data_IF_718107627861
#
_entry.id   IF_718107627861
#
_cell.length_a   1.000
_cell.length_b   1.000
_cell.length_c   1.000
_cell.angle_alpha   90.00
_cell.angle_beta   90.00
_cell.angle_gamma   90.00
#
_symmetry.space_group_name_H-M   'P 1'
#
loop_
_entity.id
_entity.type
_entity.pdbx_description
1 polymer ?
#
# COMPACT_ATOMS: atom_id res chain seq x y z
N UNK A 1 -17.84 -36.67 63.96
CA UNK A 1 -18.74 -35.79 64.64
C UNK A 1 -18.18 -34.57 65.83
N UNK A 2 -19.48 -33.73 65.63
CA UNK A 2 -18.77 -32.28 66.03
C UNK A 2 -18.50 -31.67 65.74
N UNK A 3 -18.06 -29.96 65.22
CA UNK A 3 -19.42 -29.29 65.68
C UNK A 3 -19.49 -28.28 64.86
N UNK A 4 -20.71 -27.81 64.52
CA UNK A 4 -21.20 -26.44 64.35
C UNK A 4 -21.67 -25.53 65.07
N UNK A 5 -21.59 -24.14 65.41
CA UNK A 5 -21.84 -23.13 65.90
C UNK A 5 -22.33 -21.80 64.80
N UNK A 6 -23.61 -22.20 65.22
CA UNK A 6 -24.01 -20.55 64.66
C UNK A 6 -23.42 -19.00 65.84
N UNK A 7 -23.50 -18.13 64.94
CA UNK A 7 -24.68 -17.35 65.24
C UNK A 7 -24.09 -15.47 64.67
N UNK A 8 -25.51 -14.84 64.16
CA UNK A 8 -25.60 -13.88 64.49
C UNK A 8 -24.94 -12.67 63.21
N UNK A 9 -25.44 -12.04 62.78
CA UNK A 9 -26.11 -10.53 61.53
C UNK A 9 -26.39 -9.93 62.64
N UNK A 10 -26.47 -8.13 62.96
CA UNK A 10 -26.92 -7.70 61.25
C UNK A 10 -26.04 -6.22 61.56
N UNK A 11 -26.29 -5.79 59.99
CA UNK A 11 -26.90 -4.57 60.29
C UNK A 11 -26.29 -3.65 58.91
N UNK A 12 -27.59 -3.15 58.44
CA UNK A 12 -27.36 -2.26 57.62
C UNK A 12 -26.61 -1.03 57.66
N UNK A 13 -25.55 -1.06 56.61
CA UNK A 13 -25.71 0.20 55.62
C UNK A 13 -25.96 0.47 54.11
N UNK A 14 -26.99 0.81 54.14
CA UNK A 14 -26.98 2.35 53.40
C UNK A 14 -26.49 2.14 52.27
N UNK A 15 -26.93 2.02 51.12
CA UNK A 15 -27.22 3.04 49.73
C UNK A 15 -26.30 3.99 49.45
N UNK A 16 -24.97 3.30 48.42
CA UNK A 16 -24.31 4.25 47.45
C UNK A 16 -23.59 2.91 46.75
N UNK A 17 -23.18 3.92 45.39
CA UNK A 17 -22.31 2.61 44.37
C UNK A 17 -23.82 1.93 43.77
N UNK A 18 -24.35 2.48 42.94
CA UNK A 18 -24.94 1.58 41.89
C UNK A 18 -25.09 2.66 41.28
N UNK A 19 -24.41 3.82 40.98
CA UNK A 19 -24.34 5.04 40.05
C UNK A 19 -23.22 5.07 39.49
N UNK A 20 -22.08 4.88 39.01
CA UNK A 20 -20.78 4.97 38.42
C UNK A 20 -20.38 4.04 37.49
N UNK A 21 -21.02 3.46 36.91
CA UNK A 21 -20.11 1.91 35.85
C UNK A 21 -20.86 2.07 34.74
N UNK A 22 -21.92 2.75 33.59
CA UNK A 22 -22.79 2.36 33.14
C UNK A 22 -22.08 3.89 32.28
N UNK A 23 -21.02 4.72 32.18
CA UNK A 23 -20.49 5.42 31.44
C UNK A 23 -18.89 5.00 30.80
N UNK A 24 -18.98 3.95 30.41
CA UNK A 24 -18.07 3.58 29.70
C UNK A 24 -18.15 2.81 28.30
N UNK A 25 -19.51 2.90 28.04
CA UNK A 25 -19.99 2.23 26.75
C UNK A 25 -19.57 3.45 25.24
N UNK A 26 -18.78 2.87 24.90
CA UNK A 26 -18.44 3.53 23.09
C UNK A 26 -17.26 4.77 22.96
N UNK A 27 -16.30 4.20 23.31
CA UNK A 27 -15.67 5.33 22.31
C UNK A 27 -14.26 3.99 21.41
N UNK A 28 -15.48 3.07 20.73
CA UNK A 28 -15.02 2.01 19.92
C UNK A 28 -13.99 2.83 18.75
N UNK A 29 -12.54 2.86 18.58
CA UNK A 29 -11.45 3.68 17.12
C UNK A 29 -12.29 2.81 16.47
N UNK A 30 -13.03 3.62 15.04
CA UNK A 30 -13.16 3.10 14.10
C UNK A 30 -11.69 2.59 13.37
N UNK A 31 -11.46 1.75 13.91
CA UNK A 31 -10.29 0.76 13.26
C UNK A 31 -10.69 0.33 11.53
N UNK A 32 -10.44 1.68 11.03
CA UNK A 32 -10.38 1.42 9.04
C UNK A 32 -9.73 0.64 9.43
N UNK A 33 -10.28 -0.74 8.67
CA UNK A 33 -9.31 -1.82 7.84
C UNK A 33 -8.49 -1.20 7.07
N UNK A 34 -6.86 -0.99 7.38
CA UNK A 34 -6.36 -0.51 6.60
C UNK A 34 -5.85 -0.75 5.13
N UNK A 35 -6.82 -0.75 4.11
CA UNK A 35 -6.34 -0.67 2.71
C UNK A 35 -5.43 0.28 2.60
N UNK A 36 -3.92 -0.27 1.57
CA UNK A 36 -3.14 0.37 0.77
C UNK A 36 -3.24 2.07 1.43
N UNK A 37 -1.89 2.38 1.97
CA UNK A 37 -2.28 3.88 2.39
C UNK A 37 -2.19 4.59 0.55
N UNK A 38 -3.17 5.56 0.47
CA UNK A 38 -3.10 6.32 -1.15
C UNK A 38 -1.85 6.72 -1.43
N UNK A 39 -1.52 6.67 -2.64
CA UNK A 39 0.33 7.16 -2.89
C UNK A 39 1.37 6.52 -2.38
N UNK A 40 1.29 5.01 -1.85
CA UNK A 40 2.56 4.40 -1.44
C UNK A 40 2.70 2.85 -2.58
N UNK A 41 4.09 2.74 -2.43
CA UNK A 41 4.10 1.54 -3.64
C UNK A 41 5.44 0.84 -2.50
N UNK A 42 5.81 -0.27 -3.15
CA UNK A 42 6.47 -1.66 -2.78
C UNK A 42 6.92 -1.95 -3.99
N UNK A 43 8.32 -2.49 -3.96
CA UNK A 43 9.33 -3.57 -4.30
C UNK A 43 10.00 -4.55 -3.22
N UNK A 44 9.81 -5.47 -3.91
CA UNK A 44 10.34 -6.40 -3.21
C UNK A 44 11.18 -7.24 -4.29
N UNK A 45 12.51 -7.34 -3.53
CA UNK A 45 13.22 -7.88 -5.01
C UNK A 45 13.50 -9.11 -4.13
N UNK A 46 13.11 -10.13 -4.62
CA UNK A 46 13.95 -11.65 -4.17
C UNK A 46 14.59 -12.78 -5.50
N UNK A 47 15.67 -12.86 -5.64
CA UNK A 47 15.97 -13.75 -6.31
C UNK A 47 16.29 -13.18 -7.60
N UNK A 48 16.13 -13.24 -8.66
CA UNK A 48 16.00 -12.50 -10.34
C UNK A 48 14.16 -11.99 -10.24
N UNK A 49 13.52 -12.04 -9.51
CA UNK A 49 11.95 -11.38 -9.37
C UNK A 49 12.50 -10.18 -8.49
N UNK A 50 11.93 -8.83 -9.21
CA UNK A 50 11.35 -7.66 -8.46
C UNK A 50 9.83 -7.42 -8.50
N UNK A 51 8.99 -8.02 -7.09
CA UNK A 51 7.49 -7.71 -7.13
C UNK A 51 7.28 -6.13 -6.94
N UNK A 52 5.94 -5.72 -7.49
CA UNK A 52 5.35 -4.71 -7.12
C UNK A 52 4.34 -4.53 -6.80
N UNK A 53 4.08 -3.36 -5.96
CA UNK A 53 2.47 -2.63 -5.72
C UNK A 53 2.24 -0.99 -5.47
N UNK A 54 1.78 -0.86 -6.40
CA UNK A 54 1.44 0.64 -6.37
C UNK A 54 -0.30 0.87 -5.97
N UNK A 55 0.52 2.07 -5.03
CA UNK A 55 -1.75 2.60 -5.08
C UNK A 55 -1.16 4.21 -5.51
N UNK A 56 -2.20 3.94 -6.57
CA UNK A 56 -2.17 5.61 -7.37
C UNK A 56 -3.42 6.12 -7.56
N UNK A 57 -3.81 7.39 -7.58
CA UNK A 57 -4.69 7.61 -7.84
C UNK A 57 -5.33 7.62 -9.84
N UNK A 58 -6.61 7.82 -9.31
CA UNK A 58 -7.46 7.47 -11.22
C UNK A 58 -7.32 8.64 -11.42
N UNK A 59 -6.88 9.54 -11.06
CA UNK A 59 -6.69 10.63 -12.21
C UNK A 59 -4.92 10.88 -12.47
N UNK A 60 -4.81 10.14 -12.14
CA UNK A 60 -3.08 9.78 -13.11
C UNK A 60 -3.24 9.31 -14.31
N UNK A 61 -4.49 8.58 -14.73
CA UNK A 61 -5.19 8.38 -16.27
C UNK A 61 -5.74 9.04 -16.82
N UNK A 62 -5.54 9.18 -18.37
CA UNK A 62 -6.09 10.51 -19.14
C UNK A 62 -7.88 9.81 -19.94
N UNK A 63 -9.05 10.32 -19.75
CA UNK A 63 -10.33 10.11 -20.20
C UNK A 63 -10.74 8.40 -19.84
N UNK A 64 -10.33 7.92 -18.65
CA UNK A 64 -10.52 7.19 -18.18
C UNK A 64 -12.14 7.05 -17.23
N UNK A 65 -12.49 8.50 -16.74
CA UNK A 65 -14.03 8.79 -16.35
C UNK A 65 -14.56 8.90 -17.01
N UNK A 66 -15.73 8.65 -17.93
CA UNK A 66 -16.73 8.63 -19.01
C UNK A 66 -17.77 9.82 -18.21
N UNK A 67 -18.12 9.30 -16.64
CA UNK A 67 -18.91 10.57 -16.05
C UNK A 67 -18.53 11.37 -16.17
N UNK A 68 -17.29 12.28 -15.83
CA UNK A 68 -16.47 13.06 -14.87
C UNK A 68 -17.20 13.14 -13.50
N UNK A 69 -17.34 12.25 -12.79
CA UNK A 69 -17.65 12.06 -10.92
C UNK A 69 -16.49 12.14 -10.67
N UNK A 70 -15.25 11.72 -10.79
CA UNK A 70 -14.05 12.03 -10.39
C UNK A 70 -13.37 10.07 -9.94
N UNK A 71 -14.01 9.87 -10.25
CA UNK A 71 -14.02 8.37 -9.45
C UNK A 71 -14.43 7.45 -10.59
N UNK A 72 -13.70 5.94 -10.63
CA UNK A 72 -13.84 5.18 -11.92
C UNK A 72 -15.25 4.14 -11.16
N UNK A 73 -16.36 3.73 -11.97
CA UNK A 73 -17.49 2.81 -11.57
C UNK A 73 -17.01 1.56 -12.28
N UNK A 74 -17.10 0.15 -11.99
CA UNK A 74 -17.03 -1.05 -12.41
C UNK A 74 -16.91 -1.20 -14.04
N UNK A 75 -17.75 -0.56 -14.58
CA UNK A 75 -17.80 -0.33 -16.01
C UNK A 75 -17.03 0.20 -16.53
N UNK A 76 -16.82 1.34 -16.37
CA UNK A 76 -15.67 2.33 -16.70
C UNK A 76 -14.37 1.81 -16.59
N UNK A 77 -14.41 0.93 -15.32
CA UNK A 77 -12.93 0.25 -15.24
C UNK A 77 -12.74 -0.85 -16.00
N UNK A 78 -14.05 -1.56 -16.46
CA UNK A 78 -14.05 -2.57 -17.70
C UNK A 78 -13.56 -1.99 -19.23
N UNK A 79 -14.65 -1.02 -19.25
CA UNK A 79 -14.60 -0.41 -20.61
C UNK A 79 -12.85 0.53 -20.71
N UNK A 80 -12.32 0.45 -20.21
CA UNK A 80 -11.31 1.27 -20.07
C UNK A 80 -9.77 0.58 -19.76
N UNK A 81 -9.81 -0.76 -19.27
CA UNK A 81 -8.95 -1.78 -18.74
C UNK A 81 -7.63 -2.09 -19.93
N UNK A 82 -7.88 -1.69 -20.91
CA UNK A 82 -6.44 -1.84 -22.22
C UNK A 82 -5.89 -0.53 -22.11
N UNK A 83 -6.44 0.46 -22.14
CA UNK A 83 -6.15 1.60 -21.97
C UNK A 83 -4.82 2.19 -20.67
N UNK A 84 -5.90 1.78 -20.11
CA UNK A 84 -4.90 1.76 -18.34
C UNK A 84 -3.57 0.84 -18.19
N UNK A 85 -3.91 -0.31 -18.88
CA UNK A 85 -2.43 -1.82 -18.72
C UNK A 85 -1.81 -0.41 -19.86
N UNK A 86 -2.00 -0.05 -20.70
CA UNK A 86 -0.78 0.67 -22.00
C UNK A 86 -0.10 1.82 -21.52
N UNK A 87 -1.37 2.59 -20.31
CA UNK A 87 -0.33 4.04 -19.90
C UNK A 87 0.34 3.30 -18.40
N UNK A 88 0.19 2.25 -18.16
CA UNK A 88 1.07 1.72 -16.75
C UNK A 88 2.35 1.12 -17.75
N UNK A 89 2.26 0.57 -18.56
CA UNK A 89 3.95 -0.06 -18.88
C UNK A 89 4.33 0.90 -19.59
N UNK A 90 3.88 2.30 -20.42
CA UNK A 90 4.40 3.58 -20.93
C UNK A 90 5.26 4.14 -19.59
N UNK A 91 4.24 4.49 -18.45
CA UNK A 91 5.08 4.95 -17.36
C UNK A 91 5.31 4.57 -16.18
N UNK A 92 5.40 3.42 -15.86
CA UNK A 92 6.37 2.40 -15.20
C UNK A 92 7.25 1.46 -16.00
N UNK A 93 8.26 1.77 -15.45
CA UNK A 93 9.59 0.78 -15.86
C UNK A 93 10.82 0.73 -14.65
N UNK A 94 11.35 -0.85 -15.12
CA UNK A 94 12.85 -1.26 -14.31
C UNK A 94 13.67 -0.60 -15.16
N UNK A 95 15.20 -0.82 -14.80
CA UNK A 95 16.05 -0.87 -15.65
C UNK A 95 16.91 -1.11 -14.63
N UNK A 96 17.86 -2.16 -15.67
CA UNK A 96 19.05 -3.12 -14.58
C UNK A 96 19.77 -2.33 -15.81
N UNK A 97 21.59 -3.03 -15.40
CA UNK A 97 22.44 -2.61 -16.26
C UNK A 97 22.35 -3.46 -17.87
N UNK A 98 21.16 -4.36 -18.34
CA UNK A 98 21.35 -4.93 -19.36
C UNK A 98 19.94 -3.98 -19.89
N UNK A 99 19.55 -3.43 -19.37
CA UNK A 99 18.47 -2.33 -19.72
C UNK A 99 17.02 -2.21 -19.52
N UNK A 100 16.07 -1.85 -19.81
CA UNK A 100 14.82 -1.90 -19.46
C UNK A 100 14.26 -3.46 -19.53
N UNK A 101 13.47 -3.96 -18.06
CA UNK A 101 12.76 -5.10 -18.30
C UNK A 101 11.49 -4.93 -18.39
N UNK A 102 10.87 -5.40 -18.82
CA UNK A 102 9.46 -5.41 -18.92
C UNK A 102 8.38 -5.58 -17.84
N UNK A 103 7.29 -5.11 -17.89
CA UNK A 103 6.50 -5.19 -16.39
C UNK A 103 5.92 -6.32 -17.24
N UNK A 104 5.14 -7.52 -16.40
CA UNK A 104 4.97 -8.68 -16.50
C UNK A 104 3.93 -8.96 -15.21
N UNK A 105 3.02 -9.80 -15.59
CA UNK A 105 1.86 -10.34 -14.31
C UNK A 105 0.90 -9.03 -13.99
N UNK A 106 0.58 -8.07 -14.69
CA UNK A 106 -0.14 -7.16 -14.23
C UNK A 106 -1.44 -7.35 -13.88
N UNK A 107 -1.71 -7.34 -12.51
CA UNK A 107 -2.96 -7.25 -11.97
C UNK A 107 -3.70 -5.89 -11.27
N UNK A 108 -4.76 -5.79 -11.63
CA UNK A 108 -5.38 -3.85 -11.70
C UNK A 108 -6.31 -4.16 -10.83
N UNK A 109 -7.17 -3.31 -9.36
CA UNK A 109 -7.71 -3.68 -8.62
C UNK A 109 -8.46 -1.92 -8.03
N UNK A 110 -9.31 -2.04 -8.47
CA UNK A 110 -10.09 -0.48 -7.87
C UNK A 110 -10.35 -0.76 -6.56
N UNK A 111 -9.70 0.10 -5.71
CA UNK A 111 -9.76 0.21 -4.19
C UNK A 111 -11.56 1.07 -3.95
N UNK A 112 -12.59 -0.16 -3.90
CA UNK A 112 -14.20 0.58 -3.71
C UNK A 112 -14.46 -0.15 -1.81
N UNK A 113 -14.88 1.44 -1.48
CA UNK A 113 -14.99 1.82 -0.08
C UNK A 113 -16.25 0.41 0.15
N UNK A 114 -16.05 -0.43 1.52
CA UNK A 114 -16.50 -1.27 1.94
C UNK A 114 -18.24 -1.02 2.11
N UNK A 115 -18.59 0.62 2.63
CA UNK A 115 -19.58 0.34 2.45
C UNK A 115 -20.72 1.10 1.39
N UNK A 116 -20.83 0.96 0.84
CA UNK A 116 -21.30 0.97 -0.26
C UNK A 116 -20.06 0.50 -2.07
N UNK A 117 -20.88 -0.54 -2.39
CA UNK A 117 -20.36 -1.44 -3.14
C UNK A 117 -20.30 -0.54 -4.76
N UNK A 118 -20.89 0.42 -5.07
CA UNK A 118 -21.32 0.83 -5.96
C UNK A 118 -20.79 2.11 -6.15
N UNK A 119 -20.35 3.14 -5.26
CA UNK A 119 -19.28 3.81 -5.16
C UNK A 119 -17.96 3.35 -5.69
N UNK A 120 -18.04 4.35 -7.25
CA UNK A 120 -16.72 4.62 -7.51
C UNK A 120 -15.25 4.60 -6.92
N UNK A 121 -14.29 3.97 -7.10
CA UNK A 121 -13.20 4.28 -6.83
C UNK A 121 -12.11 5.22 -6.96
N UNK A 122 -11.33 6.13 -6.23
CA UNK A 122 -10.50 7.36 -5.99
C UNK A 122 -8.91 6.46 -6.59
N UNK A 123 -8.58 5.35 -6.14
CA UNK A 123 -7.15 4.58 -5.95
C UNK A 123 -7.32 3.75 -6.94
N UNK A 124 -6.24 2.98 -7.37
CA UNK A 124 -5.85 1.65 -8.05
C UNK A 124 -5.22 1.07 -7.36
N UNK A 125 -4.90 0.14 -7.42
CA UNK A 125 -3.79 -0.93 -6.76
C UNK A 125 -3.73 -1.70 -7.87
N UNK A 126 -2.01 -1.07 -8.56
CA UNK A 126 -1.76 -1.99 -9.71
C UNK A 126 -0.11 -2.93 -8.96
N UNK A 127 -0.74 -4.51 -9.22
CA UNK A 127 0.30 -5.47 -9.46
C UNK A 127 0.76 -6.01 -10.59
N UNK A 128 2.30 -6.31 -10.15
CA UNK A 128 2.99 -6.12 -11.14
C UNK A 128 4.44 -7.17 -11.21
N UNK A 129 5.46 -7.43 -11.78
CA UNK A 129 6.73 -8.25 -11.59
C UNK A 129 7.33 -7.79 -12.67
N UNK A 130 8.99 -7.59 -12.17
CA UNK A 130 10.16 -7.46 -13.33
C UNK A 130 11.02 -8.32 -13.02
N UNK A 131 11.28 -8.80 -14.67
CA UNK A 131 12.54 -10.00 -14.41
C UNK A 131 13.41 -9.79 -14.38
N UNK A 132 14.96 -9.61 -13.36
CA UNK A 132 16.52 -9.00 -14.13
C UNK A 132 16.96 -9.81 -14.64
N UNK A 133 17.90 -9.56 -15.31
CA UNK A 133 18.65 -10.36 -16.29
C UNK A 133 19.94 -11.25 -15.95
N UNK A 134 20.01 -10.92 -14.38
CA UNK A 134 20.60 -12.05 -13.49
C UNK A 134 20.34 -11.76 -12.13
N UNK A 135 21.21 -12.89 -11.45
CA UNK A 135 20.95 -13.10 -9.93
C UNK A 135 22.01 -11.82 -9.40
N UNK A 136 23.31 -11.48 -10.31
CA UNK A 136 23.98 -11.04 -9.33
C UNK A 136 23.66 -9.37 -9.69
N UNK A 137 22.69 -8.71 -10.32
CA UNK A 137 21.88 -7.47 -10.24
C UNK A 137 21.10 -7.05 -8.68
N UNK A 138 20.43 -7.91 -8.66
CA UNK A 138 19.36 -8.08 -7.46
C UNK A 138 20.38 -8.44 -5.65
N UNK A 139 21.25 -8.51 -6.09
CA UNK A 139 22.36 -8.59 -4.90
C UNK A 139 22.96 -7.44 -5.08
N UNK A 140 23.58 -6.92 -6.25
CA UNK A 140 24.76 -5.88 -6.01
C UNK A 140 23.50 -4.59 -6.34
N UNK A 141 22.62 -4.58 -7.03
CA UNK A 141 22.04 -3.34 -7.02
C UNK A 141 22.89 -2.29 -7.65
N UNK A 142 23.45 -2.31 -8.19
CA UNK A 142 24.67 -1.43 -9.09
C UNK A 142 23.80 -1.09 -10.54
N UNK A 143 22.92 0.02 -10.35
CA UNK A 143 22.12 0.36 -11.87
C UNK A 143 20.97 -0.05 -11.91
N UNK A 144 20.29 -0.90 -10.80
CA UNK A 144 18.82 -0.85 -10.76
C UNK A 144 18.11 0.56 -10.71
N UNK A 145 17.25 1.33 -11.20
CA UNK A 145 16.40 2.22 -11.23
C UNK A 145 15.05 2.47 -11.43
N UNK A 146 14.24 2.16 -10.99
CA UNK A 146 13.06 2.83 -10.89
C UNK A 146 12.19 4.05 -11.54
N UNK A 147 11.34 3.59 -12.06
CA UNK A 147 10.72 4.85 -12.69
C UNK A 147 8.94 4.71 -12.67
N UNK A 148 8.19 5.93 -12.16
CA UNK A 148 7.02 5.68 -12.47
C UNK A 148 6.21 7.34 -12.22
N UNK A 149 5.79 7.14 -13.50
CA UNK A 149 5.21 8.53 -14.14
C UNK A 149 3.70 8.51 -14.03
N UNK A 150 2.87 7.70 -12.69
CA UNK A 150 1.60 7.89 -12.43
C UNK A 150 1.07 8.67 -11.32
N UNK A 151 0.90 9.97 -11.52
CA UNK A 151 0.75 11.30 -10.77
C UNK A 151 -0.65 11.62 -11.38
N UNK A 152 -1.61 11.97 -10.22
CA UNK A 152 -2.91 12.28 -10.11
C UNK A 152 -2.60 14.29 -10.43
N UNK A 153 -3.76 14.50 -10.50
CA UNK A 153 -3.83 16.04 -10.69
C UNK A 153 -4.17 16.63 -9.17
N UNK A 154 -4.65 15.90 -8.56
CA UNK A 154 -4.26 16.80 -6.83
C UNK A 154 -3.09 17.27 -6.36
N UNK A 155 -2.92 17.99 -5.03
CA UNK A 155 -1.95 18.50 -4.81
C UNK A 155 -0.94 17.38 -3.87
N UNK A 156 -1.78 16.60 -3.46
CA UNK A 156 -1.52 15.25 -2.54
C UNK A 156 -1.03 14.12 -3.77
N UNK A 157 -1.35 14.27 -5.05
CA UNK A 157 -1.69 13.27 -5.94
C UNK A 157 -0.02 13.41 -6.45
N UNK A 158 0.71 14.06 -6.73
CA UNK A 158 1.75 14.53 -7.07
C UNK A 158 2.78 13.43 -6.68
N UNK A 159 2.74 13.14 -5.59
CA UNK A 159 3.77 12.33 -4.53
C UNK A 159 3.53 10.87 -4.71
N UNK A 160 4.65 10.08 -4.68
CA UNK A 160 4.27 9.03 -4.26
C UNK A 160 5.56 8.10 -3.25
N UNK A 161 5.07 7.70 -1.89
CA UNK A 161 6.10 7.19 -1.31
C UNK A 161 6.54 5.43 -1.83
N UNK A 162 7.91 4.95 -2.23
CA UNK A 162 8.39 3.99 -2.46
C UNK A 162 9.11 3.32 -1.45
N UNK A 163 8.60 2.24 -0.87
CA UNK A 163 9.39 1.22 -0.06
C UNK A 163 10.14 -0.06 -0.91
N UNK A 164 11.68 -0.08 -1.04
CA UNK A 164 11.87 -0.93 -1.81
C UNK A 164 12.41 -1.87 -0.21
N UNK A 165 12.57 -3.09 -0.71
CA UNK A 165 13.31 -4.17 0.00
C UNK A 165 14.15 -5.24 -0.77
N UNK A 166 14.91 -5.52 -0.49
CA UNK A 166 16.08 -6.60 -0.74
C UNK A 166 16.20 -7.46 0.36
N UNK A 167 16.49 -8.79 0.03
CA UNK A 167 17.19 -9.72 1.00
C UNK A 167 18.76 -10.70 0.22
N UNK A 168 19.86 -9.57 0.72
CA UNK A 168 20.93 -10.56 0.33
C UNK A 168 21.33 -12.07 0.07
N UNK A 169 20.98 -12.16 1.38
CA UNK A 169 20.73 -13.84 1.80
C UNK A 169 19.80 -14.31 2.97
N UNK A 170 19.54 -15.93 3.00
CA UNK A 170 18.60 -16.13 4.34
C UNK A 170 19.76 -15.31 5.49
N UNK A 171 20.76 -15.26 6.09
CA UNK A 171 21.25 -15.44 7.07
C UNK A 171 21.18 -13.87 7.38
N UNK A 172 21.05 -13.03 6.54
CA UNK A 172 21.17 -11.09 6.53
C UNK A 172 19.85 -11.11 6.61
N UNK A 173 19.62 -9.58 7.03
CA UNK A 173 18.15 -9.17 7.55
C UNK A 173 18.00 -8.47 6.50
N UNK A 174 16.48 -8.57 6.10
CA UNK A 174 16.37 -7.37 4.80
C UNK A 174 16.95 -5.98 4.65
N UNK A 175 17.28 -5.47 3.64
CA UNK A 175 17.66 -4.10 3.82
C UNK A 175 16.29 -3.79 2.67
N UNK A 176 16.28 -2.63 3.60
CA UNK A 176 14.80 -1.47 3.12
C UNK A 176 15.51 0.01 2.90
N UNK A 177 15.07 -0.25 1.69
CA UNK A 177 15.54 1.46 0.95
C UNK A 177 14.09 2.56 0.80
N UNK A 178 13.67 3.32 1.55
CA UNK A 178 12.76 4.42 1.22
C UNK A 178 12.80 5.59 0.60
N UNK A 179 12.17 5.83 -0.46
CA UNK A 179 12.32 7.45 -1.14
C UNK A 179 11.20 7.62 -2.25
N UNK A 180 10.80 8.88 -2.32
CA UNK A 180 9.71 9.81 -2.50
C UNK A 180 9.85 9.75 -3.87
N UNK A 181 9.33 9.64 -5.01
CA UNK A 181 9.05 10.14 -6.32
C UNK A 181 7.79 11.17 -6.46
N UNK A 182 8.03 12.53 -7.36
CA UNK A 182 7.06 13.27 -7.72
C UNK A 182 7.22 13.30 -8.88
N UNK A 183 6.00 14.45 -9.20
CA UNK A 183 5.67 14.75 -10.66
C UNK A 183 7.30 15.22 -11.83
N UNK A 184 7.81 15.49 -11.25
CA UNK A 184 9.33 16.26 -11.44
C UNK A 184 10.40 15.36 -11.27
N UNK A 185 10.52 14.40 -10.27
CA UNK A 185 11.43 13.13 -10.28
C UNK A 185 10.77 11.91 -10.12
N UNK A 186 10.77 11.12 -10.92
CA UNK A 186 9.73 10.12 -11.47
C UNK A 186 10.51 9.02 -11.38
N UNK A 187 11.89 9.21 -11.35
CA UNK A 187 12.75 8.37 -11.30
C UNK A 187 13.94 7.84 -9.61
N UNK A 188 13.89 6.98 -9.45
CA UNK A 188 15.31 6.38 -8.52
C UNK A 188 15.68 5.47 -8.22
N UNK A 189 17.39 5.85 -8.05
CA UNK A 189 18.23 4.13 -8.01
C UNK A 189 18.29 3.26 -7.07
N UNK A 190 17.84 2.44 -6.69
CA UNK A 190 17.65 1.32 -5.73
C UNK A 190 19.07 0.77 -5.26
N UNK A 191 18.99 1.01 -3.75
CA UNK A 191 19.83 1.01 -3.12
C UNK A 191 21.56 1.52 -3.36
N UNK A 192 21.49 2.30 -4.31
CA UNK A 192 22.86 3.29 -4.90
C UNK A 192 23.60 3.21 -3.11
N UNK A 193 24.37 2.78 -3.36
CA UNK A 193 25.39 3.51 -1.87
C UNK A 193 25.05 5.16 -1.92
N UNK A 194 25.24 4.99 -0.61
CA UNK A 194 25.81 6.20 -0.05
C UNK A 194 27.22 6.08 -0.35
N UNK A 195 27.48 6.30 -1.43
CA UNK A 195 29.41 7.19 -1.57
C UNK A 195 28.97 8.57 -1.08
N UNK A 196 30.01 8.60 0.21
CA UNK A 196 30.04 9.99 0.64
C UNK A 196 28.78 10.05 2.28
N UNK A 197 29.10 10.49 3.43
CA UNK A 197 30.04 11.18 4.11
C UNK A 197 30.51 10.02 5.27
#
# INVERSE_FOLDING_TARGET
MTKYSKCLRPSSWAKSLLSSLVLSAAIVPYASAHLMVAQHGTLNIKDSGVFMVLSVPMSAFDNIDDDGNGKISPTEFAKHRKDIIKEIKEKVALTDNDGARPLQGLLLTPVVPHIVPKAGSKQLVIMGRFTLASKDTATNSSGLTFHVGLFGKGAEEKTLEITATRRLSKEIAAQKHKFELTHERFENKLFAQNVNQ
#
